data_IF_960927731073
#
_entry.id   IF_960927731073
#
_cell.length_a   1.000
_cell.length_b   1.000
_cell.length_c   1.000
_cell.angle_alpha   90.00
_cell.angle_beta   90.00
_cell.angle_gamma   90.00
#
_symmetry.space_group_name_H-M   'P 1'
#
loop_
_entity.id
_entity.type
_entity.pdbx_description
1 polymer ?
#
# COMPACT_ATOMS: atom_id res chain seq x y z
N UNK A 1 13.12 -38.95 28.75
CA UNK A 1 11.91 -37.87 27.71
C UNK A 1 11.93 -36.66 27.83
N UNK A 2 12.22 -35.92 28.61
CA UNK A 2 11.73 -34.50 28.57
C UNK A 2 13.34 -33.55 27.91
N UNK A 3 14.50 -34.50 26.98
CA UNK A 3 15.19 -33.97 26.42
C UNK A 3 14.73 -33.42 25.13
N UNK A 4 14.23 -34.69 24.36
CA UNK A 4 13.86 -34.31 22.86
C UNK A 4 12.90 -33.17 22.46
N UNK A 5 12.07 -33.00 23.85
CA UNK A 5 10.74 -32.06 23.34
C UNK A 5 11.23 -30.68 23.72
N UNK A 6 12.48 -30.24 24.47
CA UNK A 6 13.12 -29.23 24.62
C UNK A 6 13.86 -28.59 23.23
N UNK A 7 14.53 -29.58 22.75
CA UNK A 7 15.62 -29.69 21.59
C UNK A 7 14.71 -29.52 20.34
N UNK A 8 13.27 -29.83 20.22
CA UNK A 8 12.58 -29.64 19.17
C UNK A 8 11.53 -28.38 19.59
N UNK A 9 10.97 -28.02 20.66
CA UNK A 9 11.19 -26.30 20.57
C UNK A 9 12.25 -26.04 20.26
N UNK A 10 13.19 -26.13 20.80
CA UNK A 10 14.16 -24.84 20.33
C UNK A 10 14.43 -24.68 18.90
N UNK A 11 14.49 -25.64 18.15
CA UNK A 11 14.58 -25.80 16.55
C UNK A 11 13.19 -25.50 15.92
N UNK A 12 12.25 -25.42 16.72
CA UNK A 12 10.71 -24.54 16.12
C UNK A 12 10.88 -22.76 16.28
N UNK A 13 11.74 -22.47 17.38
CA UNK A 13 11.77 -21.35 17.69
C UNK A 13 12.96 -20.60 16.92
N UNK A 14 13.86 -21.52 16.26
CA UNK A 14 15.16 -20.99 15.72
C UNK A 14 14.53 -20.97 14.06
N UNK A 15 13.55 -22.01 13.56
CA UNK A 15 13.06 -21.91 12.38
C UNK A 15 11.91 -20.90 12.35
N UNK A 16 11.20 -20.36 12.97
CA UNK A 16 10.50 -18.81 13.23
C UNK A 16 11.55 -17.57 12.72
N UNK A 17 12.19 -17.84 14.00
CA UNK A 17 13.27 -16.67 13.66
C UNK A 17 13.82 -16.47 12.41
N UNK A 18 14.26 -17.84 11.55
CA UNK A 18 15.17 -17.62 10.51
C UNK A 18 13.63 -16.93 8.93
N UNK A 19 12.38 -17.20 9.29
CA UNK A 19 11.44 -17.19 8.33
C UNK A 19 10.71 -15.59 8.59
N UNK A 20 10.96 -15.38 9.75
CA UNK A 20 10.78 -13.41 10.04
C UNK A 20 11.61 -12.44 9.52
N UNK A 21 13.12 -12.73 9.58
CA UNK A 21 13.92 -12.08 8.59
C UNK A 21 14.13 -12.10 7.01
N UNK A 22 13.19 -13.21 6.33
CA UNK A 22 13.29 -13.36 4.56
C UNK A 22 12.35 -11.94 3.91
N UNK A 23 11.69 -11.20 4.85
CA UNK A 23 11.19 -10.23 4.32
C UNK A 23 12.14 -8.76 4.26
N UNK A 24 13.11 -9.23 4.48
CA UNK A 24 14.48 -8.25 3.94
C UNK A 24 15.71 -8.21 2.85
N UNK A 25 14.83 -8.61 2.42
CA UNK A 25 15.89 -8.66 0.99
C UNK A 25 15.20 -7.95 -0.33
N UNK A 26 16.27 -7.43 -0.66
CA UNK A 26 15.58 -6.17 -1.93
C UNK A 26 15.01 -6.97 -2.91
N UNK A 27 13.43 -6.40 -3.15
CA UNK A 27 12.62 -7.20 -4.16
C UNK A 27 13.54 -6.46 -5.57
N UNK A 28 14.27 -6.96 -6.31
CA UNK A 28 14.70 -7.17 -7.20
C UNK A 28 14.18 -8.14 -8.47
N UNK A 29 13.49 -7.69 -9.48
CA UNK A 29 13.57 -5.96 -10.01
C UNK A 29 12.40 -5.68 -9.47
N UNK A 30 12.55 -3.96 -9.02
CA UNK A 30 11.55 -2.88 -8.29
C UNK A 30 10.93 -3.05 -9.91
N UNK A 31 9.39 -2.20 -9.75
CA UNK A 31 8.74 -1.85 -10.65
C UNK A 31 9.36 -0.67 -11.34
N UNK A 32 9.37 -0.46 -12.79
CA UNK A 32 10.00 0.53 -13.12
C UNK A 32 9.28 1.66 -13.32
N UNK A 33 9.80 2.91 -12.78
CA UNK A 33 8.91 4.04 -12.66
C UNK A 33 7.86 4.44 -13.67
N UNK A 34 7.54 4.13 -14.97
CA UNK A 34 6.70 4.07 -15.81
C UNK A 34 5.41 2.94 -15.88
N UNK A 35 6.17 1.59 -15.28
CA UNK A 35 4.83 1.10 -15.19
C UNK A 35 4.06 0.77 -13.56
N UNK A 36 4.37 1.95 -13.00
CA UNK A 36 3.64 2.53 -11.79
C UNK A 36 2.40 3.27 -12.41
N UNK A 37 2.54 3.83 -13.41
CA UNK A 37 0.95 4.80 -14.04
C UNK A 37 0.13 3.75 -14.08
N UNK A 38 0.62 2.00 -14.59
CA UNK A 38 -0.25 1.32 -15.10
C UNK A 38 -0.71 0.31 -13.75
N UNK A 39 -0.64 0.68 -12.72
CA UNK A 39 -0.67 0.13 -11.43
C UNK A 39 -2.08 -0.14 -11.24
N UNK A 40 -2.98 1.16 -11.58
CA UNK A 40 -4.19 1.44 -11.49
C UNK A 40 -5.17 1.54 -12.63
N UNK A 41 -6.12 0.38 -13.06
CA UNK A 41 -6.95 0.39 -14.49
C UNK A 41 -7.80 1.89 -14.08
N UNK A 42 -8.55 2.03 -15.03
CA UNK A 42 -8.93 3.38 -14.91
C UNK A 42 -10.84 2.83 -14.36
N UNK A 43 -11.06 1.47 -14.49
CA UNK A 43 -12.27 0.92 -13.68
C UNK A 43 -12.11 1.03 -12.40
N UNK A 44 -10.79 1.00 -11.60
CA UNK A 44 -10.57 0.91 -10.09
C UNK A 44 -10.27 2.56 -9.65
N UNK A 45 -11.25 3.69 -10.78
CA UNK A 45 -11.33 4.88 -10.02
C UNK A 45 -12.38 4.96 -9.35
N UNK A 46 -12.46 5.61 -8.42
CA UNK A 46 -13.88 5.89 -7.30
C UNK A 46 -14.82 7.15 -7.84
N UNK A 47 -14.34 7.63 -9.09
CA UNK A 47 -15.17 8.68 -9.32
C UNK A 47 -15.30 8.46 -10.86
N UNK A 48 -16.82 7.74 -11.04
CA UNK A 48 -17.39 7.98 -12.40
C UNK A 48 -16.78 9.51 -13.38
N UNK A 49 -17.06 10.68 -12.85
CA UNK A 49 -17.30 11.75 -13.88
C UNK A 49 -15.79 12.32 -13.07
N UNK A 50 -14.88 12.70 -13.34
CA UNK A 50 -14.03 13.25 -12.74
C UNK A 50 -14.04 14.91 -12.86
N UNK A 51 -14.51 15.35 -14.14
CA UNK A 51 -14.41 16.41 -14.36
C UNK A 51 -15.38 17.09 -13.34
N UNK A 52 -16.32 16.26 -13.15
CA UNK A 52 -18.00 17.05 -12.50
C UNK A 52 -17.22 17.54 -10.80
N UNK A 53 -16.72 16.35 -10.45
CA UNK A 53 -16.03 16.55 -8.88
C UNK A 53 -14.97 17.13 -8.70
N UNK A 54 -13.99 17.69 -9.71
CA UNK A 54 -13.19 18.28 -9.25
C UNK A 54 -13.93 19.99 -9.60
N UNK A 55 -14.85 20.05 -10.02
CA UNK A 55 -15.48 21.24 -10.35
C UNK A 55 -16.00 21.28 -8.86
N UNK A 56 -16.85 20.49 -8.38
CA UNK A 56 -17.40 20.73 -7.13
C UNK A 56 -16.42 20.49 -6.12
N UNK A 57 -15.83 20.37 -5.93
CA UNK A 57 -13.75 19.53 -4.48
C UNK A 57 -13.47 21.26 -4.59
N UNK A 58 -13.22 22.20 -5.88
CA UNK A 58 -12.85 23.46 -5.72
C UNK A 58 -14.21 24.50 -5.40
N UNK A 59 -15.19 24.46 -5.43
CA UNK A 59 -16.02 24.99 -4.85
C UNK A 59 -16.52 24.93 -3.40
N UNK A 60 -16.30 23.63 -3.09
CA UNK A 60 -15.71 23.37 -1.29
C UNK A 60 -14.82 23.76 -0.99
N UNK A 61 -13.91 23.51 -1.07
CA UNK A 61 -12.17 24.04 -0.89
C UNK A 61 -12.61 25.74 -0.43
N UNK A 62 -12.59 26.70 -1.99
CA UNK A 62 -13.12 28.08 -1.57
C UNK A 62 -14.44 28.39 -0.78
N UNK A 63 -15.17 27.50 -0.27
CA UNK A 63 -16.21 27.88 0.40
C UNK A 63 -15.86 27.16 2.12
N UNK A 64 -15.25 26.29 2.28
CA UNK A 64 -15.16 25.94 3.37
C UNK A 64 -13.52 25.38 3.85
N UNK A 65 -12.44 26.72 3.39
CA UNK A 65 -11.05 26.42 3.59
C UNK A 65 -10.49 26.35 4.78
N UNK A 66 -10.90 25.90 5.65
CA UNK A 66 -10.57 25.12 6.96
C UNK A 66 -10.03 23.35 6.95
N UNK A 67 -11.15 23.11 5.66
CA UNK A 67 -10.98 21.66 5.66
C UNK A 67 -9.53 21.18 4.11
N UNK A 68 -8.63 20.35 4.89
CA UNK A 68 -7.92 20.34 3.96
C UNK A 68 -7.74 19.78 2.55
N UNK A 69 -7.24 19.52 2.07
CA UNK A 69 -6.90 19.16 0.30
C UNK A 69 -7.73 17.83 0.08
N UNK A 70 -8.99 17.81 -0.37
CA UNK A 70 -9.50 16.69 -1.02
C UNK A 70 -8.82 15.61 -1.49
N UNK A 71 -8.66 14.39 -1.16
CA UNK A 71 -6.68 13.39 -1.53
C UNK A 71 -6.53 13.08 -2.75
N UNK A 72 -5.65 13.18 -2.93
CA UNK A 72 -4.52 13.56 -4.28
C UNK A 72 -5.13 12.53 -5.34
N UNK A 73 -5.59 13.19 -6.62
CA UNK A 73 -5.90 13.05 -7.93
C UNK A 73 -5.65 11.78 -8.72
N UNK A 74 -5.93 10.17 -7.98
CA UNK A 74 -5.64 8.64 -8.54
C UNK A 74 -6.46 8.08 -7.55
N UNK A 75 -6.74 6.95 -8.22
CA UNK A 75 -7.29 5.54 -7.90
C UNK A 75 -5.84 4.29 -7.90
N UNK A 76 -5.97 3.68 -6.46
CA UNK A 76 -4.90 2.58 -6.28
C UNK A 76 -4.05 3.07 -5.01
N UNK A 77 -3.78 2.06 -4.63
CA UNK A 77 -2.58 2.39 -3.24
C UNK A 77 -1.50 3.02 -3.70
N UNK A 78 -1.18 4.04 -4.44
CA UNK A 78 -0.21 4.46 -5.51
C UNK A 78 -0.04 5.58 -4.37
N UNK A 79 0.46 5.91 -3.09
CA UNK A 79 0.87 7.36 -2.98
C UNK A 79 1.35 8.09 -4.10
N UNK A 80 0.71 9.44 -4.18
CA UNK A 80 1.74 10.19 -5.20
C UNK A 80 3.47 10.66 -4.53
#
# INVERSE_FOLDING_TARGET
>A
MGGVCKCARAILIAAAGVGALAGCSPIEPWVKPYEREHFADPIMSFNRDPVSTVYLEHVFESREGARGATGGVGGGCGCN
#
